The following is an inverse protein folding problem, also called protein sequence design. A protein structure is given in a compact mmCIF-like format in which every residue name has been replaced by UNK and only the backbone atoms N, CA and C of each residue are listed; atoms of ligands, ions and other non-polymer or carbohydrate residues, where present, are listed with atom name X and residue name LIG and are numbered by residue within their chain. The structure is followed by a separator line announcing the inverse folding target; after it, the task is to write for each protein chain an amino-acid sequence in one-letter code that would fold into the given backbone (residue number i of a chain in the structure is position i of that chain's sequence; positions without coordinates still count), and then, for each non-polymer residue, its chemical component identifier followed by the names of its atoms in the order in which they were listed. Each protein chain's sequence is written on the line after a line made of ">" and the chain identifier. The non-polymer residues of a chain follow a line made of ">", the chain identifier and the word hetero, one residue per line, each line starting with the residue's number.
data_IF_228769898637
#
_entry.id   IF_228769898637
#
_cell.length_a   1.000
_cell.length_b   1.000
_cell.length_c   1.000
_cell.angle_alpha   90.00
_cell.angle_beta   90.00
_cell.angle_gamma   90.00
#
_symmetry.space_group_name_H-M   'P 1'
#
loop_
_entity.id
_entity.type
_entity.pdbx_description
1 polymer ?
#
# COMPACT_ATOMS: atom_id res chain seq x y z
N UNK A 1 2.52 -4.23 -1.10
CA UNK A 1 2.50 -5.35 0.24
C UNK A 1 4.69 -5.08 0.42
N UNK A 2 5.54 -5.49 -0.39
CA UNK A 2 6.36 -5.08 0.31
C UNK A 2 6.61 -3.47 0.82
N UNK A 3 6.54 -2.37 0.24
CA UNK A 3 6.70 -1.40 0.66
C UNK A 3 6.05 -1.24 2.26
N UNK A 4 5.05 -1.46 2.21
CA UNK A 4 3.94 -1.45 3.18
C UNK A 4 4.66 -2.50 4.64
N UNK A 5 5.47 -4.00 4.41
CA UNK A 5 6.15 -4.73 5.04
C UNK A 5 7.43 -3.75 5.82
N UNK A 6 8.32 -3.27 5.06
CA UNK A 6 9.18 -2.49 4.84
C UNK A 6 9.00 -1.36 5.90
N UNK A 7 8.31 -0.78 5.92
CA UNK A 7 7.77 0.74 6.27
C UNK A 7 7.24 0.30 7.90
N UNK A 8 6.44 -0.48 8.03
CA UNK A 8 6.17 -1.42 9.21
C UNK A 8 6.65 -1.65 10.55
N UNK A 9 7.49 -2.64 10.40
CA UNK A 9 8.57 -3.43 10.39
C UNK A 9 9.81 -2.27 10.66
N UNK A 10 10.29 -1.55 10.11
CA UNK A 10 11.43 -0.27 10.22
C UNK A 10 10.62 0.35 11.18
N UNK A 11 9.36 1.33 11.08
CA UNK A 11 8.83 2.09 12.22
C UNK A 11 8.78 1.09 13.41
N UNK A 12 8.29 -0.06 13.51
CA UNK A 12 7.95 -0.88 14.51
C UNK A 12 9.16 -1.22 15.70
N UNK A 13 10.37 -1.16 14.92
CA UNK A 13 11.98 -1.78 15.21
C UNK A 13 12.40 0.00 16.18
N UNK A 14 11.97 0.79 15.43
CA UNK A 14 12.35 2.38 15.59
C UNK A 14 11.69 2.49 17.07
N UNK A 15 10.20 2.11 17.21
CA UNK A 15 9.49 2.49 18.24
C UNK A 15 7.86 2.47 17.59
N UNK A 16 7.54 0.64 18.80
CA UNK A 16 6.25 0.26 18.48
C UNK A 16 5.31 1.36 18.58
N UNK A 17 5.41 1.98 19.07
CA UNK A 17 3.92 3.39 19.37
C UNK A 17 3.74 4.27 18.13
N UNK A 18 4.50 4.20 17.55
CA UNK A 18 4.72 5.15 15.84
C UNK A 18 3.55 3.90 14.91
N UNK A 19 3.55 2.74 15.17
CA UNK A 19 2.47 1.84 14.44
C UNK A 19 1.32 1.75 15.09
N UNK A 20 1.35 1.78 16.39
CA UNK A 20 0.07 0.83 16.79
C UNK A 20 0.49 1.45 18.51
N UNK A 21 -0.40 2.19 19.04
CA UNK A 21 -0.88 2.57 20.51
C UNK A 21 -0.66 1.26 21.45
N UNK A 22 -0.38 1.36 22.52
CA UNK A 22 -0.04 0.46 23.40
C UNK A 22 -1.32 -0.47 23.66
N UNK A 23 -2.96 0.24 23.87
CA UNK A 23 -3.48 -0.32 24.21
C UNK A 23 -4.51 -1.38 22.99
N UNK A 24 -3.98 -1.11 21.53
CA UNK A 24 -4.59 -1.86 20.59
C UNK A 24 -3.19 -3.07 20.35
N UNK A 25 -1.92 -3.07 20.68
CA UNK A 25 -1.36 -3.44 20.89
C UNK A 25 -1.40 -4.94 21.91
N UNK A 26 -1.46 -4.65 22.76
CA UNK A 26 -2.43 -5.47 23.61
C UNK A 26 -3.51 -6.23 23.62
N UNK A 27 -4.06 -6.22 22.24
CA UNK A 27 -5.21 -6.63 22.06
C UNK A 27 -5.21 -7.90 20.57
N UNK A 28 -3.42 -7.30 19.86
CA UNK A 28 -3.25 -7.93 19.10
C UNK A 28 -2.04 -9.38 19.25
N UNK A 29 -2.57 -10.09 18.81
CA UNK A 29 -1.40 -10.96 19.75
C UNK A 29 -0.24 -10.94 18.29
N UNK A 30 1.62 -11.31 19.00
CA UNK A 30 2.00 -11.13 17.91
C UNK A 30 2.53 -12.23 17.05
N UNK A 31 1.80 -13.24 16.44
CA UNK A 31 1.61 -14.37 15.56
C UNK A 31 0.49 -13.52 14.32
N UNK A 32 -0.87 -12.69 14.96
CA UNK A 32 -1.46 -12.18 14.31
C UNK A 32 -1.07 -10.81 13.24
N UNK A 33 -0.10 -10.17 13.95
CA UNK A 33 0.54 -8.76 13.81
C UNK A 33 1.67 -9.49 12.56
N UNK A 34 2.28 -10.83 12.98
CA UNK A 34 2.97 -11.08 11.58
C UNK A 34 2.63 -11.73 10.41
N UNK A 35 1.17 -12.31 10.96
CA UNK A 35 -0.26 -12.24 9.43
C UNK A 35 0.05 -11.45 8.57
N UNK A 36 -0.79 -10.17 9.52
CA UNK A 36 -0.92 -9.17 8.46
C UNK A 36 0.01 -8.27 7.71
N UNK A 37 1.70 -8.44 8.47
CA UNK A 37 2.65 -7.39 7.88
C UNK A 37 3.59 -7.82 7.02
N UNK A 38 4.17 -9.29 7.55
CA UNK A 38 5.22 -10.04 6.94
C UNK A 38 4.54 -11.49 5.79
N UNK A 39 3.39 -12.15 6.50
CA UNK A 39 2.62 -13.11 5.44
C UNK A 39 2.22 -12.96 3.61
N UNK A 40 1.57 -11.84 3.74
CA UNK A 40 1.34 -11.10 2.37
C UNK A 40 2.86 -11.06 1.49
N UNK A 41 3.78 -10.27 2.32
CA UNK A 41 5.17 -10.44 0.93
C UNK A 41 5.82 -12.02 1.17
N UNK A 42 5.61 -12.79 1.20
CA UNK A 42 6.10 -14.01 1.38
C UNK A 42 4.84 -14.83 0.34
N UNK A 43 3.62 -14.25 0.78
CA UNK A 43 2.49 -14.82 -0.29
C UNK A 43 2.93 -14.25 -2.06
N UNK A 44 3.40 -12.84 -1.93
CA UNK A 44 3.55 -12.28 -2.92
C UNK A 44 5.19 -13.03 -3.70
N UNK A 45 5.72 -13.06 -3.13
CA UNK A 45 7.45 -14.43 -3.58
C UNK A 45 6.98 -15.14 -4.06
N UNK A 46 6.21 -16.40 -2.85
CA UNK A 46 5.73 -17.46 -3.38
C UNK A 46 4.80 -17.64 -4.35
N UNK A 47 4.14 -16.88 -4.96
CA UNK A 47 3.26 -16.75 -5.90
C UNK A 47 4.08 -16.28 -7.20
N UNK A 48 4.89 -15.16 -7.47
CA UNK A 48 6.37 -14.68 -7.98
C UNK A 48 6.96 -15.82 -8.81
N UNK A 49 7.22 -16.77 -7.80
CA UNK A 49 8.12 -17.96 -8.34
C UNK A 49 7.62 -18.81 -8.72
N UNK A 50 5.94 -19.34 -8.47
CA UNK A 50 5.55 -20.80 -8.87
C UNK A 50 4.41 -20.41 -10.13
N UNK A 51 4.16 -18.94 -9.98
CA UNK A 51 3.19 -18.96 -11.12
C UNK A 51 3.25 -17.78 -12.59
N UNK A 52 3.28 -18.25 -13.20
CA UNK A 52 4.08 -17.85 -14.98
C UNK A 52 2.46 -17.05 -15.15
N UNK A 53 2.08 -15.75 -15.38
CA UNK A 53 1.03 -15.06 -15.80
C UNK A 53 1.99 -14.21 -16.96
N UNK A 54 0.56 -13.58 -17.43
CA UNK A 54 0.69 -12.75 -18.55
C UNK A 54 1.15 -11.08 -17.74
N UNK A 55 1.63 -10.62 -18.30
CA UNK A 55 2.28 -9.21 -17.74
C UNK A 55 1.15 -8.11 -17.77
N UNK A 56 0.42 -7.53 -17.16
CA UNK A 56 -0.49 -6.50 -17.41
C UNK A 56 -0.33 -5.51 -18.61
N UNK A 57 -0.91 -5.02 -19.41
CA UNK A 57 -1.00 -4.17 -20.64
C UNK A 57 -0.68 -2.78 -19.75
N UNK A 58 -0.13 -1.68 -20.12
CA UNK A 58 0.35 -0.30 -19.91
C UNK A 58 -1.22 0.38 -19.40
N UNK A 59 -2.22 0.39 -20.60
CA UNK A 59 -3.34 0.34 -19.91
C UNK A 59 -4.26 -0.16 -18.73
N UNK A 60 -4.03 -1.35 -18.94
CA UNK A 60 -4.42 -2.37 -17.40
C UNK A 60 -3.50 -2.04 -16.51
N UNK A 61 -2.52 -1.33 -16.60
CA UNK A 61 -1.65 -1.13 -14.97
C UNK A 61 -2.58 0.54 -14.50
N UNK A 62 -2.20 1.36 -15.43
CA UNK A 62 -2.92 2.82 -15.45
C UNK A 62 -4.36 2.59 -14.80
N UNK A 63 -5.37 1.87 -15.83
CA UNK A 63 -6.71 1.43 -15.20
C UNK A 63 -7.18 0.90 -13.65
N UNK A 64 -6.24 -0.01 -13.23
CA UNK A 64 -6.02 -0.81 -12.18
C UNK A 64 -5.20 0.45 -11.29
N UNK A 65 -4.55 0.93 -11.37
CA UNK A 65 -3.91 2.32 -10.55
C UNK A 65 -5.26 2.92 -9.74
N UNK A 66 -5.37 3.72 -11.09
CA UNK A 66 -6.78 4.71 -10.68
C UNK A 66 -7.70 4.23 -10.06
N UNK A 67 -7.99 3.10 -10.50
CA UNK A 67 -9.24 2.42 -10.16
C UNK A 67 -9.03 2.42 -8.23
N UNK A 68 -8.09 1.66 -8.02
CA UNK A 68 -7.14 1.59 -6.84
C UNK A 68 -7.28 2.53 -5.77
N UNK A 69 -6.56 3.83 -6.22
CA UNK A 69 -6.75 5.12 -5.55
C UNK A 69 -7.70 6.07 -5.57
N UNK A 70 -8.48 5.80 -6.63
CA UNK A 70 -9.85 6.05 -6.76
C UNK A 70 -10.66 5.70 -5.12
N UNK A 71 -10.89 4.55 -5.39
CA UNK A 71 -11.33 3.82 -4.23
C UNK A 71 -10.97 4.52 -2.68
N UNK A 72 -9.32 4.41 -2.63
CA UNK A 72 -8.86 4.42 -1.32
C UNK A 72 -9.81 6.26 -0.93
N UNK A 73 -9.18 7.05 -2.40
CA UNK A 73 -9.20 8.71 -1.90
C UNK A 73 -10.82 8.72 -1.43
N UNK A 74 -11.40 7.97 -2.03
CA UNK A 74 -13.25 8.10 -1.55
C UNK A 74 -13.47 7.56 -0.43
N UNK A 75 -12.69 6.87 0.43
CA UNK A 75 -12.70 6.31 1.90
C UNK A 75 -12.26 7.33 3.09
N UNK A 76 -10.85 8.12 2.04
CA UNK A 76 -10.41 9.32 3.17
C UNK A 76 -11.74 10.74 2.94
N UNK A 77 -11.99 10.93 1.84
CA UNK A 77 -12.69 11.93 1.81
C UNK A 77 -14.17 11.45 2.02
N UNK A 78 -14.88 10.47 2.25
CA UNK A 78 -16.26 10.03 2.94
C UNK A 78 -15.76 10.49 4.87
N UNK A 79 -14.64 9.80 5.20
CA UNK A 79 -14.23 9.96 6.69
C UNK A 79 -14.08 11.28 6.96
N UNK A 80 -13.41 12.33 6.10
CA UNK A 80 -13.87 13.80 5.82
C UNK A 80 -15.14 14.35 6.34
N UNK A 81 -15.66 13.90 5.63
CA UNK A 81 -17.58 14.54 4.69
C UNK A 81 -18.41 13.58 6.20
N UNK A 82 -18.09 12.57 7.02
CA UNK A 82 -18.95 11.93 7.99
C UNK A 82 -18.39 12.15 9.36
N UNK A 83 -17.40 12.24 9.09
CA UNK A 83 -16.83 12.29 11.32
C UNK A 83 -15.86 13.89 11.39
N UNK A 84 -15.55 14.84 10.50
CA UNK A 84 -15.25 15.86 10.15
C UNK A 84 -13.62 16.16 10.48
N UNK A 85 -12.62 14.84 10.98
CA UNK A 85 -11.24 15.00 10.66
C UNK A 85 -10.36 14.23 9.83
N UNK A 86 -9.52 14.17 9.51
CA UNK A 86 -9.02 13.36 7.97
C UNK A 86 -8.36 12.17 8.92
N UNK A 87 -8.24 11.56 8.08
CA UNK A 87 -7.32 9.86 8.41
C UNK A 87 -6.30 9.87 8.46
N UNK A 88 -5.39 10.98 7.82
CA UNK A 88 -4.00 11.30 8.20
C UNK A 88 -3.97 12.70 8.38
N UNK A 89 -3.64 13.34 9.60
CA UNK A 89 -3.71 14.89 10.23
C UNK A 89 -2.95 15.39 8.85
N UNK A 90 -1.81 14.79 8.21
CA UNK A 90 -1.26 15.30 7.21
C UNK A 90 -1.83 16.04 6.03
N UNK A 91 -3.22 15.53 6.26
CA UNK A 91 -4.11 15.72 4.42
C UNK A 91 -4.74 17.42 4.77
N UNK A 92 -4.83 18.00 6.36
CA UNK A 92 -5.26 18.68 6.78
C UNK A 92 -4.16 20.53 6.25
N UNK A 93 -2.79 19.49 6.12
CA UNK A 93 -1.84 20.62 5.68
C UNK A 93 -2.05 21.02 3.80
N UNK A 94 -2.82 20.04 3.28
CA UNK A 94 -2.93 20.38 2.17
C UNK A 94 -3.83 21.17 1.73
N UNK A 95 -3.68 22.01 0.10
CA UNK A 95 -4.39 22.58 -0.08
C UNK A 95 -5.54 21.38 -1.51
N UNK A 96 -6.53 21.97 -1.91
CA UNK A 96 -7.30 21.10 -2.87
C UNK A 96 -6.41 21.07 -4.17
N UNK A 97 -5.54 21.86 -4.17
CA UNK A 97 -4.77 21.30 -5.75
C UNK A 97 -3.64 20.67 -5.33
N UNK A 98 -3.02 20.62 -4.23
CA UNK A 98 -1.58 19.88 -3.37
C UNK A 98 -2.17 18.17 -3.05
N UNK A 99 -3.93 18.60 -3.04
CA UNK A 99 -4.57 16.62 -3.35
C UNK A 99 -4.46 16.35 -3.98
N UNK A 100 -5.09 17.07 -5.18
CA UNK A 100 -4.90 16.79 -6.70
C UNK A 100 -3.38 16.68 -7.12
N UNK A 101 -2.86 16.90 -6.66
CA UNK A 101 -1.49 16.60 -7.12
C UNK A 101 -1.06 15.30 -6.19
N UNK A 102 -1.32 15.23 -4.90
CA UNK A 102 -1.32 14.01 -4.65
C UNK A 102 -1.78 12.73 -4.77
N UNK A 103 -2.96 12.63 -5.29
CA UNK A 103 -3.62 11.99 -6.19
C UNK A 103 -2.74 10.89 -7.13
N UNK A 104 -2.31 11.98 -8.04
CA UNK A 104 -1.67 11.99 -9.20
C UNK A 104 -0.83 11.13 -9.16
N UNK A 105 -0.22 11.93 -8.02
CA UNK A 105 1.38 11.21 -7.43
C UNK A 105 1.25 9.76 -7.00
N UNK A 106 0.36 9.82 -6.28
CA UNK A 106 -0.08 7.91 -6.03
C UNK A 106 -0.46 7.10 -6.81
N UNK A 107 -1.16 7.19 -8.25
CA UNK A 107 -1.90 7.03 -9.04
C UNK A 107 -0.75 6.30 -9.87
N UNK A 108 0.94 7.49 -10.33
CA UNK A 108 2.05 6.92 -11.16
C UNK A 108 2.62 6.19 -10.02
N UNK A 109 2.49 6.49 -8.44
CA UNK A 109 3.70 5.36 -7.56
C UNK A 109 2.76 4.24 -7.95
N UNK A 110 1.50 3.73 -7.69
CA UNK A 110 1.16 2.20 -8.22
C UNK A 110 1.44 2.09 -9.12
N UNK A 111 1.05 2.70 -10.49
CA UNK A 111 1.24 2.27 -11.76
C UNK A 111 2.64 1.94 -12.08
N UNK A 112 3.82 2.52 -11.43
CA UNK A 112 5.71 2.10 -11.09
C UNK A 112 5.70 1.06 -10.46
N UNK A 113 5.04 0.61 -9.40
CA UNK A 113 4.71 -0.42 -8.46
C UNK A 113 4.42 -1.84 -9.49
N UNK A 114 3.55 -1.61 -10.26
CA UNK A 114 2.77 -2.26 -11.07
C UNK A 114 3.89 -2.94 -12.62
N UNK A 115 4.56 -1.86 -12.79
CA UNK A 115 5.29 -2.05 -14.04
C UNK A 115 6.74 -2.85 -13.13
N UNK A 116 7.49 -2.39 -12.02
CA UNK A 116 8.53 -2.92 -11.32
C UNK A 116 7.70 -4.47 -11.05
N UNK A 117 7.05 -5.04 -10.42
CA UNK A 117 6.38 -6.27 -10.71
C UNK A 117 6.28 -7.15 -11.98
N UNK A 118 6.32 -6.52 -12.89
CA UNK A 118 5.77 -7.21 -14.19
C UNK A 118 7.89 -7.48 -14.53
N UNK A 119 8.64 -6.31 -14.48
CA UNK A 119 9.87 -6.75 -14.63
C UNK A 119 10.75 -7.94 -13.85
N UNK A 120 9.98 -7.79 -12.56
CA UNK A 120 10.82 -8.76 -11.38
C UNK A 120 10.26 -10.35 -11.71
N UNK A 121 8.32 -10.24 -12.12
CA UNK A 121 8.20 -11.51 -12.19
C UNK A 121 8.99 -11.77 -14.04
N UNK A 122 9.16 -11.07 -15.17
CA UNK A 122 9.93 -11.51 -15.91
C UNK A 122 11.67 -12.28 -15.70
N UNK A 123 12.24 -11.67 -14.77
CA UNK A 123 13.51 -11.72 -14.40
C UNK A 123 13.61 -13.17 -13.95
N UNK A 124 12.29 -13.65 -12.82
CA UNK A 124 12.43 -14.60 -11.86
C UNK A 124 11.88 -15.84 -12.99
N UNK A 125 11.27 -15.90 -13.92
CA UNK A 125 11.15 -16.77 -15.55
C UNK A 125 12.28 -16.91 -15.84
N UNK A 126 13.09 -16.13 -16.14
CA UNK A 126 14.10 -15.74 -17.15
C UNK A 126 15.91 -16.95 -16.15
N UNK A 127 15.49 -18.25 -16.38
CA UNK A 127 16.18 -19.35 -16.78
C UNK A 127 15.36 -19.20 -18.31
#
# INVERSE_FOLDING_TARGET
>A
MVVTCALFWGLHFLDPSLVMPEWLANLIPPWLNHVTHTLPVIYVIFELLTTNRASPSCSMSVAASTVYVTIYLTIILAVRFLHGYWLYPLLELLTLELLALFFLASVAGYYFLIRLSTVLSLWSIGK
#
